data_IF_189553923064
#
_entry.id   IF_189553923064
#
_cell.length_a   1.000
_cell.length_b   1.000
_cell.length_c   1.000
_cell.angle_alpha   90.00
_cell.angle_beta   90.00
_cell.angle_gamma   90.00
#
_symmetry.space_group_name_H-M   'P 1'
#
loop_
_entity.id
_entity.type
_entity.pdbx_description
1 polymer ?
#
# COMPACT_ATOMS: atom_id res chain seq x y z
N UNK A 1 -1.98 2.48 2.35
CA UNK A 1 -1.26 3.79 3.15
C UNK A 1 -1.32 5.09 2.51
N UNK A 2 -1.44 6.36 2.92
CA UNK A 2 -0.99 7.58 2.59
C UNK A 2 0.09 7.87 1.91
N UNK A 3 0.65 8.16 0.34
CA UNK A 3 1.61 8.49 -0.19
C UNK A 3 2.11 10.12 0.51
N UNK A 4 3.30 10.16 0.94
CA UNK A 4 4.13 11.53 0.56
C UNK A 4 5.03 11.67 -0.17
N UNK A 5 5.18 11.29 -1.02
CA UNK A 5 6.18 11.19 -2.30
C UNK A 5 5.30 11.95 -3.88
N UNK A 6 4.39 12.67 -3.68
CA UNK A 6 3.32 13.59 -4.22
C UNK A 6 2.52 13.24 -5.36
N UNK A 7 1.99 11.82 -4.71
CA UNK A 7 0.98 11.53 -4.93
C UNK A 7 -0.56 11.79 -4.22
N UNK A 8 -1.66 12.44 -5.06
CA UNK A 8 -2.63 12.81 -3.80
C UNK A 8 -3.35 11.70 -3.44
N UNK A 9 -3.35 11.11 -2.65
CA UNK A 9 -4.05 10.11 -1.68
C UNK A 9 -4.64 10.83 -0.07
N UNK A 10 -5.74 9.92 -0.32
CA UNK A 10 -6.26 10.65 1.19
C UNK A 10 -6.03 9.97 2.71
N UNK A 11 -5.95 10.67 3.38
CA UNK A 11 -5.70 10.39 4.87
C UNK A 11 -5.97 8.64 5.54
N UNK A 12 -5.25 8.35 5.88
CA UNK A 12 -5.39 6.16 6.30
C UNK A 12 -6.57 6.10 6.70
N UNK A 13 -7.49 6.53 7.58
CA UNK A 13 -8.86 6.81 8.04
C UNK A 13 -9.49 6.29 6.94
N UNK A 14 -9.87 7.31 6.31
CA UNK A 14 -10.51 7.86 4.97
C UNK A 14 -10.42 6.47 3.69
N UNK A 15 -9.48 5.45 4.28
CA UNK A 15 -8.89 4.14 2.72
C UNK A 15 -10.06 3.07 3.44
N UNK A 16 -10.94 2.44 2.91
CA UNK A 16 -11.41 1.48 2.99
C UNK A 16 -10.44 0.14 3.10
N UNK A 17 -9.65 -0.03 3.00
CA UNK A 17 -8.73 -1.17 2.87
C UNK A 17 -7.75 -0.83 4.36
N UNK A 18 -7.65 -0.24 5.08
CA UNK A 18 -6.55 0.60 5.90
C UNK A 18 -7.97 0.03 7.31
N UNK A 19 -9.28 -0.65 6.85
CA UNK A 19 -9.93 -1.02 8.14
C UNK A 19 -11.02 -2.00 7.79
N UNK A 20 -11.13 -2.44 6.53
CA UNK A 20 -11.76 -3.56 5.97
C UNK A 20 -11.00 -4.59 5.29
N UNK A 21 -11.05 -5.89 5.66
CA UNK A 21 -11.03 -6.62 4.76
C UNK A 21 -11.62 -7.09 3.68
N UNK A 22 -10.82 -7.57 2.83
CA UNK A 22 -11.12 -8.25 1.17
C UNK A 22 -12.81 -8.52 1.14
N UNK A 23 -13.14 -9.23 2.04
CA UNK A 23 -14.93 -10.05 2.08
C UNK A 23 -15.67 -8.63 2.80
N UNK A 24 -15.13 -8.19 3.46
CA UNK A 24 -16.25 -6.45 4.27
C UNK A 24 -16.10 -5.52 3.04
N UNK A 25 -15.23 -5.28 2.27
CA UNK A 25 -14.67 -4.38 1.26
C UNK A 25 -15.74 -4.98 -0.12
N UNK A 26 -16.09 -6.17 -0.25
CA UNK A 26 -16.79 -6.63 -1.33
C UNK A 26 -18.17 -6.91 -0.87
N UNK A 27 -18.88 -7.25 0.30
CA UNK A 27 -20.19 -6.61 1.12
C UNK A 27 -20.70 -4.84 0.90
N UNK A 28 -19.21 -4.22 1.61
CA UNK A 28 -19.68 -2.64 1.57
C UNK A 28 -20.11 -2.24 -0.23
N UNK A 29 -19.10 -2.93 -0.67
CA UNK A 29 -19.99 -2.54 -2.18
C UNK A 29 -21.14 -3.28 -3.13
N UNK A 30 -21.47 -3.96 -2.58
CA UNK A 30 -22.61 -4.61 -3.09
C UNK A 30 -22.17 -5.71 -4.23
N UNK A 31 -20.98 -5.69 -4.16
CA UNK A 31 -19.90 -6.36 -5.61
C UNK A 31 -20.24 -8.52 -5.79
N UNK A 32 -20.36 -9.02 -6.37
CA UNK A 32 -20.67 -10.35 -6.67
C UNK A 32 -19.47 -11.08 -5.60
N UNK A 33 -18.60 -9.84 -6.54
CA UNK A 33 -16.49 -10.63 -6.22
C UNK A 33 -15.62 -9.54 -6.03
N UNK A 34 -14.52 -9.63 -5.19
CA UNK A 34 -13.60 -8.53 -5.46
C UNK A 34 -12.27 -9.13 -5.08
N UNK A 35 -11.18 -8.66 -5.83
CA UNK A 35 -9.51 -9.34 -5.94
C UNK A 35 -9.05 -8.32 -5.92
N UNK A 36 -7.43 -8.19 -5.37
CA UNK A 36 -6.67 -7.51 -5.79
C UNK A 36 -5.36 -7.99 -6.50
N UNK A 37 -4.88 -7.51 -7.27
CA UNK A 37 -3.43 -7.59 -7.89
C UNK A 37 -2.67 -8.21 -6.73
N UNK A 38 -1.78 -9.18 -6.59
CA UNK A 38 -0.65 -9.60 -5.71
C UNK A 38 0.44 -8.35 -5.97
N UNK A 39 1.29 -7.84 -5.10
CA UNK A 39 2.81 -6.84 -5.20
C UNK A 39 3.55 -7.74 -6.69
N UNK A 40 3.76 -8.80 -6.50
CA UNK A 40 4.40 -10.14 -6.74
C UNK A 40 4.01 -9.54 -8.51
N UNK A 41 2.57 -9.62 -8.78
CA UNK A 41 1.81 -9.47 -9.90
C UNK A 41 2.15 -8.06 -10.59
N UNK A 42 2.04 -7.11 -9.73
CA UNK A 42 1.99 -5.75 -10.04
C UNK A 42 3.48 -5.61 -10.37
N UNK A 43 4.44 -6.04 -9.75
CA UNK A 43 6.38 -5.63 -10.33
C UNK A 43 6.39 -6.33 -11.53
N UNK A 44 5.83 -7.28 -11.77
CA UNK A 44 5.93 -8.43 -12.88
C UNK A 44 5.49 -7.37 -14.29
N UNK A 45 4.03 -6.80 -13.75
CA UNK A 45 3.02 -6.19 -15.13
C UNK A 45 3.99 -4.89 -15.72
N UNK A 46 4.56 -4.63 -14.66
CA UNK A 46 5.73 -3.25 -14.55
C UNK A 46 6.99 -3.19 -15.12
N UNK A 47 7.41 -4.46 -15.55
CA UNK A 47 9.11 -5.07 -16.12
C UNK A 47 9.92 -5.53 -14.82
N UNK A 48 9.62 -5.77 -13.87
CA UNK A 48 10.08 -6.49 -12.85
C UNK A 48 10.16 -8.12 -13.14
N UNK A 49 10.41 -8.73 -13.92
CA UNK A 49 10.23 -10.27 -13.71
C UNK A 49 9.97 -11.26 -13.01
N UNK A 50 11.00 -10.91 -12.52
CA UNK A 50 11.33 -11.19 -10.86
C UNK A 50 10.33 -11.15 -9.71
N UNK A 51 9.39 -10.31 -10.16
CA UNK A 51 8.01 -9.71 -8.68
C UNK A 51 9.38 -9.08 -8.16
N UNK A 52 8.30 -9.17 -6.96
CA UNK A 52 8.90 -7.83 -5.77
C UNK A 52 10.35 -8.28 -5.00
N UNK A 53 11.09 -7.53 -4.88
CA UNK A 53 12.35 -7.67 -3.68
C UNK A 53 12.02 -6.53 -2.60
N UNK A 54 11.36 -8.03 -1.32
CA UNK A 54 11.31 -7.26 -0.28
C UNK A 54 12.86 -6.52 0.35
N UNK A 55 13.26 -6.74 0.38
CA UNK A 55 14.57 -5.87 0.72
C UNK A 55 15.67 -5.09 0.18
N UNK A 56 15.16 -5.00 -1.17
CA UNK A 56 15.39 -3.97 -2.00
C UNK A 56 14.12 -3.78 -3.26
N UNK A 57 12.92 -3.24 -2.85
CA UNK A 57 12.20 -3.28 -3.79
C UNK A 57 12.66 -2.27 -4.90
N UNK A 58 12.44 -2.16 -6.42
CA UNK A 58 12.55 -1.96 -7.70
C UNK A 58 11.72 -0.67 -7.38
N UNK A 59 10.58 -0.93 -7.14
CA UNK A 59 9.49 0.84 -7.17
C UNK A 59 9.29 1.05 -6.07
N UNK A 60 8.49 2.16 -6.13
CA UNK A 60 8.22 2.84 -4.74
C UNK A 60 6.33 1.93 -4.74
N UNK A 61 6.31 1.26 -3.44
CA UNK A 61 5.14 0.21 -3.63
C UNK A 61 4.70 1.11 -1.94
N UNK A 62 4.56 1.58 -1.23
CA UNK A 62 4.31 2.03 0.05
C UNK A 62 2.87 2.25 0.17
N UNK A 63 2.05 2.84 -0.66
CA UNK A 63 0.59 3.53 -0.81
C UNK A 63 0.06 1.51 -0.68
N UNK A 64 0.68 0.66 -1.00
CA UNK A 64 0.35 -0.95 -0.90
C UNK A 64 0.78 -1.66 0.48
N UNK A 65 1.71 -1.96 -0.06
CA UNK A 65 2.69 -2.77 1.37
C UNK A 65 3.06 -1.61 2.60
N UNK A 66 3.07 -0.47 2.65
CA UNK A 66 3.60 0.66 4.12
C UNK A 66 4.81 0.32 4.48
N UNK A 67 5.64 -0.04 3.07
CA UNK A 67 7.04 -0.12 3.59
C UNK A 67 7.72 1.18 2.63
N UNK A 68 7.95 2.24 3.06
CA UNK A 68 8.23 3.57 2.90
C UNK A 68 9.84 3.89 2.46
N UNK A 69 9.85 3.75 1.41
CA UNK A 69 12.00 3.26 0.90
C UNK A 69 12.62 4.73 0.88
N UNK A 70 12.00 5.67 1.37
CA UNK A 70 12.79 6.72 2.22
C UNK A 70 11.92 7.26 3.25
N UNK A 71 12.50 7.46 4.73
CA UNK A 71 11.62 7.76 5.75
C UNK A 71 11.10 9.35 5.90
N UNK A 72 9.80 9.56 6.09
CA UNK A 72 8.94 10.25 5.67
C UNK A 72 9.36 11.33 7.26
N UNK A 73 10.28 11.80 6.88
CA UNK A 73 10.53 12.46 8.43
C UNK A 73 9.50 13.34 9.01
N UNK A 74 8.96 14.42 8.08
CA UNK A 74 8.06 15.68 8.58
C UNK A 74 7.01 14.69 8.95
N UNK A 75 6.81 13.44 8.13
CA UNK A 75 5.00 12.45 8.61
C UNK A 75 5.71 12.14 9.95
N UNK A 76 6.90 11.60 9.77
CA UNK A 76 7.14 11.13 11.45
C UNK A 76 7.61 11.90 12.61
N UNK A 77 7.56 13.04 12.54
CA UNK A 77 7.56 14.19 13.62
C UNK A 77 5.95 14.58 14.20
N UNK A 78 5.23 14.92 12.74
CA UNK A 78 4.13 14.87 12.62
C UNK A 78 2.61 13.58 13.50
N UNK A 79 3.79 12.82 14.38
CA UNK A 79 3.32 11.62 14.44
C UNK A 79 2.62 10.19 14.15
N UNK A 80 3.33 10.51 12.44
CA UNK A 80 2.80 9.27 12.04
C UNK A 80 3.23 7.63 12.27
N UNK A 81 2.65 6.51 12.09
CA UNK A 81 3.66 5.52 12.36
C UNK A 81 3.74 4.74 11.11
N UNK A 82 4.81 4.67 10.83
CA UNK A 82 4.90 3.41 10.00
C UNK A 82 4.46 1.87 10.14
N UNK A 83 4.28 0.91 9.27
CA UNK A 83 4.46 -0.29 9.42
C UNK A 83 5.08 -0.85 10.41
N UNK A 84 4.96 -1.71 11.45
CA UNK A 84 5.51 -1.96 12.41
C UNK A 84 6.53 -3.19 11.67
N UNK A 85 7.79 -3.26 11.95
CA UNK A 85 8.77 -4.64 11.39
C UNK A 85 8.31 -5.92 11.63
N UNK A 86 7.31 -6.35 11.00
CA UNK A 86 7.24 -8.24 11.31
C UNK A 86 8.32 -8.88 10.76
#
# INVERSE_FOLDING_TARGET
WPCFYGVDTPDKDKLLASHMTEDQMCAHLGVDSLRFISLDGLYRAAGAPDGRNATRPQYCDACFSGEYPVRPRDMLDKGFQLKAAE
#
